data_IF_213914600353
#
_entry.id   IF_213914600353
#
_cell.length_a   1.000
_cell.length_b   1.000
_cell.length_c   1.000
_cell.angle_alpha   90.00
_cell.angle_beta   90.00
_cell.angle_gamma   90.00
#
_symmetry.space_group_name_H-M   'P 1'
#
loop_
_entity.id
_entity.type
_entity.pdbx_description
1 polymer ?
#
# COMPACT_ATOMS: atom_id res chain seq x y z
N UNK A 1 -42.60 -3.99 7.64
CA UNK A 1 -41.13 -4.17 7.45
C UNK A 1 -40.21 -3.25 6.59
N UNK A 2 -39.43 -2.74 7.45
CA UNK A 2 -38.40 -1.33 6.91
C UNK A 2 -37.27 -2.01 5.58
N UNK A 3 -37.31 -1.86 4.40
CA UNK A 3 -36.34 -2.91 3.69
C UNK A 3 -35.32 -2.44 4.60
N UNK A 4 -33.85 -3.31 4.16
CA UNK A 4 -32.58 -3.29 4.54
C UNK A 4 -32.09 -1.78 3.89
N UNK A 5 -31.95 -0.72 4.46
CA UNK A 5 -31.12 0.54 3.90
C UNK A 5 -30.12 -0.60 3.82
N UNK A 6 -29.36 -0.35 2.21
CA UNK A 6 -28.32 -0.78 1.87
C UNK A 6 -27.06 0.52 2.12
N UNK A 7 -25.96 -0.27 2.99
CA UNK A 7 -25.17 0.61 3.98
C UNK A 7 -24.37 1.03 2.14
N UNK A 8 -24.39 1.89 1.81
CA UNK A 8 -23.57 3.07 0.96
C UNK A 8 -21.90 2.72 1.31
N UNK A 9 -20.88 1.97 0.42
CA UNK A 9 -19.92 1.73 1.17
C UNK A 9 -19.19 3.47 1.12
N UNK A 10 -18.46 3.70 1.57
CA UNK A 10 -17.57 5.06 0.97
C UNK A 10 -16.90 4.78 0.79
N UNK A 11 -15.74 5.17 -0.82
CA UNK A 11 -15.07 4.70 -1.13
C UNK A 11 -13.60 5.18 -0.47
N UNK A 12 -14.17 6.61 0.50
CA UNK A 12 -12.83 6.81 0.96
C UNK A 12 -12.80 6.68 2.54
N UNK A 13 -11.72 6.80 2.86
CA UNK A 13 -11.46 6.71 4.57
C UNK A 13 -12.35 7.31 5.52
N UNK A 14 -13.01 7.05 6.08
CA UNK A 14 -14.28 7.75 6.97
C UNK A 14 -13.63 7.54 8.37
N UNK A 15 -14.15 8.31 9.49
CA UNK A 15 -13.89 8.81 11.16
C UNK A 15 -14.02 7.18 11.57
N UNK A 16 -15.33 6.32 11.03
CA UNK A 16 -15.37 5.15 11.86
C UNK A 16 -13.60 4.45 11.67
N UNK A 17 -13.27 4.04 10.14
CA UNK A 17 -12.30 3.58 10.40
C UNK A 17 -10.96 4.31 10.99
N UNK A 18 -10.70 5.41 11.40
CA UNK A 18 -9.35 5.80 12.65
C UNK A 18 -10.02 4.96 13.32
N UNK A 19 -11.07 5.26 14.15
CA UNK A 19 -11.60 4.46 15.09
C UNK A 19 -11.84 3.71 15.25
N UNK A 20 -11.68 2.48 14.48
CA UNK A 20 -11.80 1.13 14.52
C UNK A 20 -10.00 0.98 14.14
N UNK A 21 -9.02 1.67 13.81
CA UNK A 21 -7.84 0.99 14.07
C UNK A 21 -7.24 1.91 15.09
N UNK A 22 -7.97 2.92 15.89
CA UNK A 22 -7.50 2.98 17.17
C UNK A 22 -7.54 2.29 17.91
N UNK A 23 -8.81 1.50 18.39
CA UNK A 23 -9.05 0.46 19.20
C UNK A 23 -8.50 -1.36 19.25
N UNK A 24 -7.81 -1.29 17.66
CA UNK A 24 -7.28 -2.02 17.36
C UNK A 24 -5.70 -2.41 17.64
N UNK A 25 -5.37 -1.42 17.40
CA UNK A 25 -3.49 -1.11 17.76
C UNK A 25 -3.31 -0.30 19.17
N UNK A 26 -4.52 0.64 19.61
CA UNK A 26 -4.20 1.04 20.85
C UNK A 26 -3.71 2.50 20.43
N UNK A 27 -3.70 3.30 19.14
CA UNK A 27 -3.20 4.23 18.82
C UNK A 27 -3.83 5.55 18.80
N UNK A 28 -3.70 6.56 19.29
CA UNK A 28 -4.16 7.47 19.42
C UNK A 28 -4.97 7.93 17.86
N UNK A 29 -6.07 8.05 17.76
CA UNK A 29 -6.67 8.45 16.12
C UNK A 29 -5.80 9.93 15.79
N UNK A 30 -5.55 11.18 16.24
CA UNK A 30 -4.77 11.88 16.02
C UNK A 30 -3.44 11.69 15.11
N UNK A 31 -2.76 10.36 15.71
CA UNK A 31 -1.98 10.12 15.45
C UNK A 31 -1.73 9.22 14.14
N UNK A 32 -2.94 8.60 14.05
CA UNK A 32 -3.19 7.84 12.53
C UNK A 32 -3.58 8.49 11.46
N UNK A 33 -4.36 9.55 12.10
CA UNK A 33 -4.51 10.67 11.13
C UNK A 33 -3.63 11.58 10.72
N UNK A 34 -2.80 11.71 11.38
CA UNK A 34 -0.98 12.18 10.70
C UNK A 34 -0.36 11.34 10.23
N UNK A 35 -0.34 10.17 10.35
CA UNK A 35 0.30 8.72 9.47
C UNK A 35 -0.44 9.41 8.19
N UNK A 36 -1.98 9.30 7.94
CA UNK A 36 -2.78 8.98 6.79
C UNK A 36 -2.66 9.89 5.86
N UNK A 37 -2.24 11.37 6.57
CA UNK A 37 -1.68 12.97 5.89
C UNK A 37 -0.53 12.78 5.43
N UNK A 38 0.30 12.17 5.92
CA UNK A 38 1.82 12.41 5.59
C UNK A 38 2.36 11.19 4.65
N UNK A 39 2.00 9.86 5.27
CA UNK A 39 2.43 8.61 4.37
C UNK A 39 1.81 8.32 3.41
N UNK A 40 -0.02 8.68 3.19
CA UNK A 40 -0.67 8.51 1.82
C UNK A 40 -0.19 8.99 0.45
N UNK A 41 -0.46 8.40 -0.06
CA UNK A 41 -0.36 9.18 -1.84
C UNK A 41 -1.75 9.51 -2.65
N UNK A 42 -2.21 10.16 -1.23
CA UNK A 42 -3.01 11.49 -1.63
C UNK A 42 -4.99 10.67 -1.71
N UNK A 43 -4.63 10.01 -2.82
CA UNK A 43 -5.69 9.06 -3.17
C UNK A 43 -5.36 7.54 -3.42
N UNK A 44 -6.26 6.96 -3.11
CA UNK A 44 -6.50 5.17 -3.10
C UNK A 44 -7.07 4.55 -4.12
N UNK A 45 -7.50 5.71 -5.07
CA UNK A 45 -8.11 5.29 -6.36
C UNK A 45 -7.92 6.49 -7.55
N UNK A 46 -7.72 5.57 -8.56
CA UNK A 46 -7.59 6.79 -10.01
C UNK A 46 -8.50 6.26 -10.86
N UNK A 47 -9.41 6.90 -11.54
CA UNK A 47 -10.57 6.42 -12.80
C UNK A 47 -11.34 5.23 -12.23
N UNK A 48 -11.93 5.01 -10.98
CA UNK A 48 -12.32 4.31 -10.51
C UNK A 48 -11.50 3.07 -10.17
N UNK A 49 -10.49 2.72 -10.87
CA UNK A 49 -9.54 1.16 -10.48
C UNK A 49 -8.64 1.73 -9.02
N UNK A 50 -8.26 0.99 -8.18
CA UNK A 50 -7.10 0.98 -7.23
C UNK A 50 -5.99 1.92 -7.66
N UNK A 51 -5.38 3.00 -7.06
CA UNK A 51 -3.79 3.24 -7.13
C UNK A 51 -2.98 2.37 -7.42
N UNK A 52 -2.62 1.90 -8.23
CA UNK A 52 -1.33 0.96 -8.28
C UNK A 52 0.10 1.74 -9.34
N UNK A 53 1.08 0.95 -8.79
CA UNK A 53 2.25 1.07 -9.55
C UNK A 53 2.94 -0.16 -9.55
N UNK A 54 3.17 -1.06 -11.37
CA UNK A 54 3.86 -2.22 -11.06
C UNK A 54 5.01 -1.96 -11.29
N UNK A 55 5.97 -3.10 -10.57
CA UNK A 55 7.42 -2.82 -10.91
C UNK A 55 7.71 -3.81 -12.01
N UNK A 56 8.57 -3.90 -12.99
CA UNK A 56 9.47 -4.82 -13.25
C UNK A 56 9.83 -5.70 -13.51
N UNK A 57 11.00 -5.15 -12.56
CA UNK A 57 11.93 -5.87 -11.41
C UNK A 57 11.20 -6.24 -10.45
N UNK A 58 10.24 -6.27 -9.71
CA UNK A 58 10.14 -7.51 -8.84
C UNK A 58 9.18 -8.49 -9.27
N UNK A 59 8.90 -8.24 -10.90
CA UNK A 59 8.02 -9.45 -11.37
C UNK A 59 9.00 -10.37 -11.75
N UNK A 60 10.60 -9.71 -12.26
CA UNK A 60 11.39 -10.63 -12.97
C UNK A 60 11.45 -11.59 -11.39
N UNK A 61 11.64 -10.86 -10.40
CA UNK A 61 12.02 -11.88 -8.88
C UNK A 61 11.06 -12.63 -8.70
N UNK A 62 10.02 -12.45 -8.47
CA UNK A 62 8.60 -12.95 -8.33
C UNK A 62 8.74 -14.42 -9.23
N UNK A 63 8.81 -13.79 -10.61
CA UNK A 63 8.43 -14.77 -11.82
C UNK A 63 9.49 -16.46 -11.38
N UNK A 64 11.11 -15.53 -10.85
CA UNK A 64 12.15 -16.34 -10.58
C UNK A 64 11.27 -17.53 -9.02
N UNK A 65 10.49 -17.46 -8.17
CA UNK A 65 9.79 -17.85 -7.15
C UNK A 65 9.25 -18.77 -7.64
N UNK A 66 8.04 -18.50 -8.72
CA UNK A 66 7.52 -19.40 -9.39
C UNK A 66 8.42 -20.52 -9.53
N UNK A 67 9.24 -20.50 -9.67
CA UNK A 67 10.09 -21.38 -10.57
C UNK A 67 10.56 -21.38 -12.03
N UNK A 68 9.77 -20.19 -12.78
CA UNK A 68 9.78 -19.35 -14.08
C UNK A 68 11.01 -18.43 -13.89
N UNK A 69 11.81 -19.85 -15.33
CA UNK A 69 12.94 -18.60 -15.96
C UNK A 69 12.90 -17.33 -16.82
N UNK A 70 12.73 -15.89 -15.99
CA UNK A 70 12.10 -14.51 -16.46
C UNK A 70 12.59 -14.48 -18.32
N UNK A 71 14.04 -14.93 -17.91
CA UNK A 71 14.67 -14.28 -19.46
C UNK A 71 14.35 -15.36 -20.76
N UNK A 72 13.34 -16.52 -20.26
CA UNK A 72 12.93 -17.53 -21.25
C UNK A 72 12.10 -16.61 -21.49
N UNK A 73 10.94 -15.97 -20.59
CA UNK A 73 9.38 -15.23 -21.43
C UNK A 73 9.64 -13.64 -21.72
N UNK A 74 10.47 -13.16 -21.19
CA UNK A 74 10.93 -11.81 -21.76
C UNK A 74 10.73 -10.89 -22.98
N UNK A 75 11.61 -11.90 -24.42
CA UNK A 75 11.55 -11.35 -25.19
C UNK A 75 9.48 -10.92 -25.33
N UNK A 76 9.19 -9.86 -25.66
CA UNK A 76 8.22 -9.25 -26.37
C UNK A 76 7.37 -8.64 -25.38
N UNK A 77 7.81 -8.54 -23.60
CA UNK A 77 6.87 -8.56 -22.19
C UNK A 77 8.37 -7.46 -22.01
N UNK A 78 9.19 -6.55 -22.50
CA UNK A 78 10.36 -6.07 -21.87
C UNK A 78 9.55 -4.57 -21.32
N UNK A 79 8.66 -4.52 -21.52
CA UNK A 79 7.50 -3.50 -20.30
C UNK A 79 7.26 -3.81 -19.29
N UNK A 80 7.06 -4.60 -18.98
CA UNK A 80 6.48 -5.63 -17.95
C UNK A 80 7.25 -6.56 -17.15
N UNK A 81 8.82 -6.64 -17.30
CA UNK A 81 9.59 -7.94 -17.32
C UNK A 81 10.72 -6.90 -17.15
N UNK A 82 11.94 -6.75 -16.32
CA UNK A 82 13.04 -6.27 -16.19
C UNK A 82 14.44 -6.90 -15.57
N UNK A 83 15.14 -7.19 -15.72
CA UNK A 83 16.11 -7.45 -14.67
C UNK A 83 16.65 -7.24 -13.39
N UNK A 84 16.49 -5.64 -13.48
CA UNK A 84 17.04 -4.54 -12.26
C UNK A 84 16.14 -3.44 -12.33
N UNK A 85 16.35 -2.70 -11.80
CA UNK A 85 15.52 -1.72 -11.37
C UNK A 85 16.12 -0.44 -12.48
N UNK A 86 15.27 0.12 -13.14
CA UNK A 86 15.63 1.08 -13.66
C UNK A 86 15.09 2.70 -13.15
N UNK A 87 15.96 3.50 -12.65
CA UNK A 87 15.66 4.93 -12.18
C UNK A 87 14.52 5.74 -13.77
N UNK A 88 13.73 6.34 -12.93
CA UNK A 88 12.74 6.84 -14.66
C UNK A 88 12.66 6.32 -15.58
N UNK A 89 12.12 4.78 -15.58
CA UNK A 89 11.92 3.85 -16.48
C UNK A 89 10.61 4.78 -17.70
N UNK A 90 10.19 4.72 -18.53
CA UNK A 90 9.14 5.36 -18.90
C UNK A 90 8.42 4.58 -19.01
N UNK A 91 8.52 3.35 -18.57
CA UNK A 91 7.24 2.45 -18.30
C UNK A 91 6.16 2.81 -17.98
N UNK A 92 6.79 3.47 -16.55
CA UNK A 92 6.13 4.32 -15.22
C UNK A 92 4.73 5.42 -15.57
N UNK A 93 4.79 5.69 -16.95
CA UNK A 93 4.26 6.23 -17.39
C UNK A 93 3.17 5.73 -18.24
N UNK A 94 3.11 4.51 -18.83
CA UNK A 94 2.62 4.00 -19.24
C UNK A 94 1.44 3.81 -18.10
N UNK A 95 -0.22 3.09 -19.17
CA UNK A 95 -1.22 2.84 -17.65
C UNK A 95 -0.68 1.27 -16.99
N UNK A 96 -0.69 1.44 -15.44
CA UNK A 96 -0.41 0.96 -14.66
C UNK A 96 -0.99 -0.62 -14.97
N UNK A 97 -2.30 -0.43 -15.10
CA UNK A 97 -3.62 -1.61 -14.69
C UNK A 97 -2.81 -2.57 -16.06
N UNK A 98 -2.86 -1.88 -17.03
CA UNK A 98 -2.29 -2.37 -18.64
C UNK A 98 -1.28 -3.45 -18.49
N UNK A 99 -0.34 -2.80 -17.76
CA UNK A 99 0.91 -3.13 -17.58
C UNK A 99 0.33 -4.72 -16.69
N UNK A 100 -0.06 -4.40 -15.11
CA UNK A 100 -0.31 -5.59 -14.16
C UNK A 100 -1.44 -6.97 -15.45
N UNK A 101 -2.16 -6.42 -15.84
CA UNK A 101 -2.81 -7.44 -16.71
C UNK A 101 -2.52 -7.81 -18.01
N UNK A 102 -0.97 -7.08 -18.21
CA UNK A 102 0.10 -8.22 -19.35
C UNK A 102 0.76 -8.82 -18.48
N UNK A 103 1.40 -8.99 -17.41
CA UNK A 103 1.83 -9.36 -16.67
C UNK A 103 1.42 -10.60 -15.53
N UNK A 104 0.01 -10.65 -15.58
CA UNK A 104 -0.86 -11.74 -14.97
C UNK A 104 -0.93 -13.13 -16.05
N UNK A 105 -1.48 -12.62 -17.57
CA UNK A 105 -1.26 -13.12 -18.10
C UNK A 105 -0.40 -14.71 -18.33
N UNK A 106 1.06 -13.78 -17.75
CA UNK A 106 2.20 -14.89 -17.38
C UNK A 106 2.34 -15.72 -16.60
N UNK A 107 2.31 -15.10 -15.55
CA UNK A 107 1.86 -15.49 -13.97
C UNK A 107 0.86 -14.93 -12.82
N UNK A 108 0.01 -14.93 -12.54
CA UNK A 108 -0.97 -14.52 -11.88
C UNK A 108 -0.17 -13.78 -10.57
N UNK A 109 0.07 -14.88 -9.64
CA UNK A 109 0.39 -14.61 -8.18
C UNK A 109 1.71 -13.92 -8.64
N UNK A 110 2.68 -13.97 -9.15
CA UNK A 110 3.60 -13.32 -9.37
C UNK A 110 3.44 -11.87 -10.06
N UNK A 111 2.08 -11.35 -10.69
CA UNK A 111 1.95 -10.32 -11.25
C UNK A 111 1.54 -9.29 -9.79
N UNK A 112 0.58 -9.80 -9.70
CA UNK A 112 -0.16 -8.61 -8.11
C UNK A 112 0.75 -9.44 -7.02
N UNK A 113 1.56 -9.95 -6.64
CA UNK A 113 2.84 -9.51 -5.86
C UNK A 113 4.01 -9.09 -6.32
N UNK A 114 3.61 -7.76 -7.38
CA UNK A 114 4.81 -7.06 -7.83
C UNK A 114 3.81 -5.96 -8.11
N UNK A 115 3.10 -5.66 -7.44
CA UNK A 115 2.50 -3.65 -7.91
C UNK A 115 2.61 -3.56 -6.23
N UNK A 116 2.75 -1.94 -5.81
CA UNK A 116 1.75 -1.73 -4.89
C UNK A 116 0.73 -0.67 -5.23
N UNK A 117 0.05 -1.47 -4.02
CA UNK A 117 -1.47 -0.63 -4.15
C UNK A 117 -1.88 0.56 -2.90
N UNK A 118 -2.69 1.23 -3.57
CA UNK A 118 -3.95 2.26 -3.11
C UNK A 118 -2.86 3.36 -2.18
N UNK A 119 -3.90 3.79 -1.18
CA UNK A 119 -3.36 4.83 -0.35
C UNK A 119 -1.77 4.84 0.30
N UNK A 120 -1.41 3.85 0.63
CA UNK A 120 0.06 3.56 1.44
C UNK A 120 0.85 2.63 0.56
N UNK A 121 0.62 2.43 -0.37
CA UNK A 121 1.35 1.52 -1.29
C UNK A 121 2.18 0.53 -1.16
N UNK A 122 1.35 -0.65 -0.54
CA UNK A 122 1.93 -1.53 0.30
C UNK A 122 2.23 -2.47 -0.71
N UNK A 123 3.11 -3.27 -1.13
CA UNK A 123 3.80 -4.61 -1.93
C UNK A 123 2.66 -5.46 -1.92
N UNK A 124 2.52 -5.69 -3.20
CA UNK A 124 1.35 -7.21 -3.19
C UNK A 124 2.28 -8.63 -2.34
N UNK A 125 3.34 -8.52 -2.52
CA UNK A 125 3.98 -9.38 -1.89
C UNK A 125 4.01 -9.56 -0.45
N UNK A 126 3.37 -8.96 0.21
CA UNK A 126 3.53 -8.70 1.74
C UNK A 126 1.88 -9.68 1.95
N UNK A 127 0.81 -9.96 0.76
CA UNK A 127 -0.46 -10.56 1.17
C UNK A 127 -0.50 -11.76 2.06
N UNK A 128 0.25 -13.02 1.92
CA UNK A 128 0.46 -13.96 2.72
C UNK A 128 0.98 -13.53 3.59
N UNK A 129 2.05 -12.98 4.58
CA UNK A 129 2.52 -12.60 5.90
C UNK A 129 1.21 -11.45 6.33
N UNK A 130 0.25 -10.84 5.75
CA UNK A 130 -0.92 -10.29 6.08
C UNK A 130 -1.86 -10.48 6.42
N UNK A 131 -2.15 -12.13 6.00
CA UNK A 131 -3.02 -13.13 6.11
C UNK A 131 -4.14 -13.13 5.22
N UNK A 132 -3.56 -12.88 4.06
CA UNK A 132 -4.44 -13.46 2.65
C UNK A 132 -3.94 -13.71 1.65
N UNK A 133 -5.00 -14.95 1.33
CA UNK A 133 -4.56 -15.97 0.67
C UNK A 133 -3.73 -16.03 -0.54
N UNK A 134 -3.88 -14.79 -1.32
CA UNK A 134 -3.22 -14.73 -3.07
C UNK A 134 -2.70 -13.04 -2.52
N UNK A 135 -1.88 -12.69 -3.55
CA UNK A 135 -1.72 -11.66 -3.78
C UNK A 135 -2.59 -10.42 -4.88
N UNK A 136 -3.35 -11.37 -5.22
CA UNK A 136 -4.82 -11.13 -6.06
C UNK A 136 -5.78 -10.66 -5.19
N UNK A 137 -6.48 -11.71 -4.04
CA UNK A 137 -7.28 -11.86 -2.67
C UNK A 137 -6.85 -10.36 -2.02
N UNK A 138 -5.42 -9.94 -2.18
CA UNK A 138 -4.93 -9.09 -1.69
C UNK A 138 -5.46 -7.45 -2.14
N UNK A 139 -5.32 -7.37 -3.87
CA UNK A 139 -5.53 -6.43 -4.66
C UNK A 139 -7.39 -6.01 -4.69
N UNK A 140 -7.75 -7.38 -4.54
CA UNK A 140 -8.94 -7.66 -4.65
C UNK A 140 -9.73 -6.32 -3.40
N UNK A 141 -9.18 -6.85 -2.17
CA UNK A 141 -9.87 -6.63 -1.25
C UNK A 141 -9.78 -4.74 -1.19
N UNK A 142 -8.14 -4.42 -1.17
CA UNK A 142 -8.00 -2.71 -1.38
C UNK A 142 -8.48 -2.34 -2.16
N UNK A 143 -9.42 -2.97 -3.47
CA UNK A 143 -10.23 -2.38 -4.51
C UNK A 143 -11.69 -1.76 -4.07
N UNK A 144 -11.85 -2.37 -2.56
CA UNK A 144 -12.89 -2.08 -2.43
C UNK A 144 -13.47 -0.25 -1.84
N UNK A 145 -12.54 0.02 -0.95
CA UNK A 145 -12.30 1.07 -0.65
C UNK A 145 -11.42 1.49 -0.02
N UNK A 146 -11.08 2.94 0.50
CA UNK A 146 -9.87 3.42 1.26
C UNK A 146 -9.80 2.75 2.61
N UNK A 147 -10.75 2.49 3.32
CA UNK A 147 -10.76 2.13 4.82
C UNK A 147 -10.29 0.64 4.93
N UNK A 148 -10.38 -0.14 3.85
CA UNK A 148 -9.60 -1.21 3.84
C UNK A 148 -8.17 -0.91 3.33
N UNK A 149 -7.87 -0.16 2.60
CA UNK A 149 -6.23 0.26 2.49
C UNK A 149 -5.61 0.80 3.58
N UNK A 150 -6.44 1.42 4.58
CA UNK A 150 -5.64 1.62 5.93
C UNK A 150 -5.67 0.53 6.95
N UNK A 151 -6.67 -0.84 6.94
CA UNK A 151 -6.66 -1.53 7.51
C UNK A 151 -5.68 -2.28 7.23
N UNK A 152 -5.43 -2.98 5.78
CA UNK A 152 -4.01 -3.22 5.47
C UNK A 152 -2.83 -2.94 5.66
N UNK A 153 -2.62 -1.33 5.72
CA UNK A 153 -1.79 -0.35 6.46
C UNK A 153 -1.29 -0.93 7.92
N UNK A 154 -2.61 -1.38 8.62
CA UNK A 154 -2.25 -1.47 9.97
C UNK A 154 -1.67 -3.00 10.26
N UNK A 155 -2.18 -3.95 9.70
CA UNK A 155 -1.49 -5.37 9.72
C UNK A 155 -0.24 -5.41 8.90
N UNK A 156 -0.01 -4.22 8.02
CA UNK A 156 1.64 -4.10 7.38
C UNK A 156 2.77 -3.58 8.47
N UNK A 157 2.13 -2.27 9.28
CA UNK A 157 2.96 -1.48 10.43
C UNK A 157 3.12 -2.41 11.76
N UNK A 158 2.12 -3.38 11.49
CA UNK A 158 2.24 -4.66 12.98
C UNK A 158 3.28 -5.38 12.74
N UNK A 159 2.93 -5.96 11.28
CA UNK A 159 4.04 -7.24 11.05
C UNK A 159 5.92 -6.52 10.87
N UNK A 160 5.60 -5.07 10.33
CA UNK A 160 7.27 -4.68 10.62
C UNK A 160 7.14 -4.29 11.78
N UNK A 161 6.56 -4.28 13.20
CA UNK A 161 7.01 -3.64 14.22
C UNK A 161 7.32 -2.51 14.47
N UNK A 162 6.19 -1.38 13.60
CA UNK A 162 6.21 -0.28 13.99
C UNK A 162 4.61 0.31 14.98
N UNK A 163 4.13 -0.19 15.14
CA UNK A 163 3.08 0.37 16.05
C UNK A 163 3.57 1.05 17.38
N UNK A 164 4.41 0.44 17.94
CA UNK A 164 5.07 0.98 19.39
C UNK A 164 5.60 2.28 19.28
N UNK A 165 6.39 2.45 17.87
CA UNK A 165 6.85 3.81 17.74
C UNK A 165 5.21 4.76 17.60
N UNK A 166 4.75 4.53 16.78
CA UNK A 166 3.17 4.90 16.72
C UNK A 166 2.77 5.04 17.89
N UNK A 167 2.71 4.14 18.71
CA UNK A 167 2.05 4.32 20.53
C UNK A 167 2.87 5.66 21.19
N UNK A 168 4.15 5.58 21.25
CA UNK A 168 5.37 6.39 21.75
C UNK A 168 4.78 7.65 21.36
N UNK A 169 4.11 7.99 20.27
CA UNK A 169 4.59 9.23 19.57
C UNK A 169 6.23 9.31 18.80
N UNK A 170 6.99 8.17 18.85
CA UNK A 170 8.28 8.60 18.24
C UNK A 170 8.43 8.29 16.81
N UNK A 171 8.06 9.66 16.71
CA UNK A 171 8.06 10.02 14.87
C UNK A 171 9.45 9.72 14.23
N UNK A 172 10.43 10.12 14.80
CA UNK A 172 12.27 9.80 14.07
C UNK A 172 12.19 8.24 13.77
N UNK A 173 11.87 6.96 14.91
CA UNK A 173 11.54 5.75 14.82
C UNK A 173 10.95 5.43 13.57
N UNK A 174 9.63 5.70 13.79
CA UNK A 174 8.35 5.16 12.81
C UNK A 174 8.66 5.51 11.07
N UNK A 175 9.27 6.87 11.12
CA UNK A 175 9.28 6.95 10.03
C UNK A 175 11.02 6.51 9.52
N UNK A 176 11.77 6.45 10.17
CA UNK A 176 13.19 5.86 9.84
C UNK A 176 12.47 4.42 9.29
N UNK A 177 12.27 3.51 10.39
CA UNK A 177 11.18 1.97 9.86
C UNK A 177 10.70 2.27 8.26
N UNK A 178 9.52 3.36 8.55
CA UNK A 178 8.47 3.29 6.89
C UNK A 178 9.33 3.46 5.80
N UNK A 179 9.88 4.66 5.72
CA UNK A 179 10.51 5.32 5.13
C UNK A 179 11.95 4.96 4.80
N UNK A 180 12.85 4.28 5.29
CA UNK A 180 13.86 4.07 5.29
C UNK A 180 15.06 5.28 5.96
N UNK A 181 16.09 5.44 5.35
CA UNK A 181 17.30 6.12 6.31
C UNK A 181 17.19 7.58 5.61
N UNK A 182 16.60 7.70 4.36
CA UNK A 182 15.85 9.20 4.04
C UNK A 182 15.37 9.97 4.70
N UNK A 183 14.48 9.15 5.71
CA UNK A 183 13.42 9.49 6.14
C UNK A 183 13.73 11.52 6.37
N UNK A 184 15.45 11.72 7.16
CA UNK A 184 15.33 13.00 7.62
C UNK A 184 15.07 13.78 6.80
N UNK A 185 16.21 13.25 5.42
CA UNK A 185 15.97 14.53 4.32
C UNK A 185 14.62 15.08 3.94
N UNK A 186 13.80 13.79 3.77
CA UNK A 186 12.48 14.34 3.71
C UNK A 186 11.26 15.14 4.64
N UNK A 187 12.30 15.14 5.60
CA UNK A 187 11.77 15.25 7.07
C UNK A 187 10.04 14.83 7.50
N UNK A 188 10.24 13.66 7.37
CA UNK A 188 9.27 12.78 7.30
C UNK A 188 9.08 12.70 8.90
N UNK A 189 9.67 12.73 9.63
CA UNK A 189 9.46 13.10 11.67
C UNK A 189 8.82 14.18 11.69
N UNK A 190 9.32 15.72 11.28
CA UNK A 190 9.05 16.70 11.35
C UNK A 190 7.76 16.55 11.29
N UNK A 191 7.00 16.61 9.93
CA UNK A 191 6.06 16.60 8.91
C UNK A 191 4.69 15.27 10.23
N UNK A 192 4.74 14.44 10.24
CA UNK A 192 4.21 13.35 11.06
C UNK A 192 4.25 14.27 12.64
N UNK A 193 4.73 14.66 13.20
CA UNK A 193 4.95 15.60 14.54
C UNK A 193 4.50 17.02 14.37
N UNK A 194 4.10 17.48 13.25
CA UNK A 194 3.32 18.62 13.00
C UNK A 194 1.75 18.57 13.09
N UNK A 195 1.67 17.41 11.89
CA UNK A 195 0.35 16.54 11.42
C UNK A 195 0.07 16.15 12.94
N UNK A 196 0.20 15.54 13.56
CA UNK A 196 -0.08 15.00 15.26
C UNK A 196 -0.59 16.42 15.89
N UNK A 197 0.34 17.20 16.31
CA UNK A 197 0.05 18.42 16.88
C UNK A 197 -1.12 18.81 16.09
N UNK A 198 -1.63 19.06 15.08
CA UNK A 198 -2.92 19.78 14.33
C UNK A 198 -3.55 19.10 14.45
N UNK A 199 -4.18 17.72 14.62
CA UNK A 199 -4.88 16.86 14.86
C UNK A 199 -5.43 16.96 16.16
N UNK A 200 -4.62 16.88 17.42
CA UNK A 200 -4.57 16.91 18.18
C UNK A 200 -5.62 17.85 19.48
N UNK A 201 -5.66 18.64 18.58
CA UNK A 201 -6.30 20.47 18.75
C UNK A 201 -7.24 20.39 18.31
N UNK A 202 -7.68 19.07 17.16
CA UNK A 202 -9.24 19.30 16.77
C UNK A 202 -10.09 18.13 16.88
N UNK A 203 -9.32 17.51 17.40
CA UNK A 203 -10.19 15.94 18.34
C UNK A 203 -10.79 16.15 19.21
#
# INVERSE_FOLDING_TARGET
>A
PAAPTATVISQFVGEQDFVNFSRQYNIEVPAIKAVHEVESAGRGFLNGKVKILFEGHIFWNQLGKQGIKPATVQPGNEDVLQPKYVARSPFYRLDQHTRLDKAARINEEAAYSSASYGLFQVMGFHAKPLGFASAKAFADYLSVNEGNQLEAFGRFIKANNHIKALQDHNWAKFAQGYNGSAYKTNKYDTKLANAYAKYSRIS
#
